data_IF_910259242777
#
_entry.id   IF_910259242777
#
_cell.length_a   1.000
_cell.length_b   1.000
_cell.length_c   1.000
_cell.angle_alpha   90.00
_cell.angle_beta   90.00
_cell.angle_gamma   90.00
#
_symmetry.space_group_name_H-M   'P 1'
#
loop_
_entity.id
_entity.type
_entity.pdbx_description
1 polymer ?
#
# COMPACT_ATOMS: atom_id res chain seq x y z
N UNK A 1 17.84 14.98 -8.22
CA UNK A 1 16.46 14.11 -8.52
C UNK A 1 15.20 14.71 -8.18
N UNK A 2 15.31 16.54 -9.20
CA UNK A 2 14.42 17.66 -8.97
C UNK A 2 13.99 17.85 -10.91
N UNK A 3 13.07 17.50 -11.03
CA UNK A 3 12.65 18.35 -12.67
C UNK A 3 11.43 17.28 -13.16
N UNK A 4 10.40 17.52 -13.16
CA UNK A 4 9.47 17.49 -14.41
C UNK A 4 7.67 16.78 -13.64
N UNK A 5 7.95 15.96 -12.72
CA UNK A 5 6.40 15.50 -11.81
C UNK A 5 6.55 16.05 -10.25
N UNK A 6 6.69 17.21 -9.75
CA UNK A 6 6.32 17.83 -8.54
C UNK A 6 5.28 18.23 -9.04
N UNK A 7 3.90 17.55 -8.42
CA UNK A 7 2.27 17.95 -8.13
C UNK A 7 2.90 19.02 -7.03
N UNK A 8 1.91 20.46 -7.54
CA UNK A 8 2.31 21.61 -6.30
C UNK A 8 1.31 21.06 -5.03
N UNK A 9 1.56 21.02 -3.68
CA UNK A 9 0.64 20.67 -2.68
C UNK A 9 -0.66 21.55 -3.18
N UNK A 10 -1.86 20.35 -3.68
CA UNK A 10 -2.87 20.87 -3.65
C UNK A 10 -3.55 21.07 -4.97
N UNK A 11 -2.86 20.61 -5.58
CA UNK A 11 -3.31 20.84 -7.15
C UNK A 11 -3.92 19.16 -7.56
N UNK A 12 -5.53 19.16 -8.16
CA UNK A 12 -5.77 18.15 -8.72
C UNK A 12 -5.01 17.60 -10.19
N UNK A 13 -4.74 16.02 -10.38
CA UNK A 13 -3.92 15.24 -10.95
C UNK A 13 -4.44 15.75 -12.26
N UNK A 14 -6.06 15.77 -12.25
CA UNK A 14 -6.27 16.43 -13.83
C UNK A 14 -5.93 17.81 -14.13
N UNK A 15 -5.84 18.95 -13.47
CA UNK A 15 -5.40 19.91 -13.40
C UNK A 15 -3.96 20.53 -14.37
N UNK A 16 -3.18 19.26 -13.16
CA UNK A 16 -1.59 19.08 -13.62
C UNK A 16 -1.68 18.34 -15.05
N UNK A 17 -2.41 17.67 -15.23
CA UNK A 17 -2.48 16.48 -16.86
C UNK A 17 -2.94 18.04 -17.75
N UNK A 18 -3.71 18.38 -17.62
CA UNK A 18 -3.99 19.95 -18.33
C UNK A 18 -3.01 21.03 -18.73
N UNK A 19 -2.43 21.45 -17.47
CA UNK A 19 -1.66 22.22 -18.11
C UNK A 19 -0.32 22.18 -19.29
N UNK A 20 0.21 20.38 -18.69
CA UNK A 20 1.26 19.85 -19.71
C UNK A 20 0.44 19.55 -21.29
N UNK A 21 -0.56 19.16 -21.14
CA UNK A 21 -1.34 18.99 -22.61
C UNK A 21 -1.10 20.64 -23.06
N UNK A 22 -1.45 21.43 -22.68
CA UNK A 22 -1.77 22.70 -23.05
C UNK A 22 -0.49 23.41 -23.32
N UNK A 23 0.75 23.02 -22.45
CA UNK A 23 1.68 23.56 -22.60
C UNK A 23 2.17 23.56 -24.09
N UNK A 24 2.17 21.93 -24.63
CA UNK A 24 2.85 21.26 -25.19
C UNK A 24 2.10 21.00 -26.41
N UNK A 25 0.99 21.37 -26.72
CA UNK A 25 -0.47 21.52 -27.80
C UNK A 25 -0.95 20.44 -27.92
N UNK A 26 -1.02 19.56 -26.84
CA UNK A 26 -1.47 17.75 -27.79
C UNK A 26 -3.18 17.87 -26.89
N UNK A 27 -3.55 16.70 -27.24
CA UNK A 27 -4.84 16.69 -26.81
C UNK A 27 -5.10 15.57 -25.58
N UNK A 28 -5.36 15.60 -24.73
CA UNK A 28 -5.05 14.81 -23.11
C UNK A 28 -5.80 13.30 -23.70
N UNK A 29 -6.36 13.03 -24.77
CA UNK A 29 -7.49 12.14 -24.95
C UNK A 29 -6.45 11.26 -26.24
N UNK A 30 -5.46 11.76 -26.62
CA UNK A 30 -4.67 11.27 -28.24
C UNK A 30 -3.59 10.96 -27.86
N UNK A 31 -3.54 9.39 -28.26
CA UNK A 31 -2.38 8.46 -28.40
C UNK A 31 -1.22 9.25 -27.89
N UNK A 32 -1.07 10.52 -28.94
CA UNK A 32 0.09 10.99 -28.78
C UNK A 32 0.34 11.59 -27.69
N UNK A 33 -0.24 12.36 -26.55
CA UNK A 33 0.15 12.17 -25.21
C UNK A 33 0.62 11.33 -24.40
N UNK A 34 -0.38 10.63 -24.58
CA UNK A 34 0.68 9.43 -23.97
C UNK A 34 2.19 8.77 -24.42
N UNK A 35 2.21 8.69 -25.71
CA UNK A 35 3.47 8.65 -25.69
C UNK A 35 4.57 9.48 -25.13
N UNK A 36 4.10 10.81 -25.92
CA UNK A 36 4.59 11.82 -24.86
C UNK A 36 5.47 11.88 -23.37
N UNK A 37 4.20 11.67 -22.91
CA UNK A 37 4.71 11.15 -21.30
C UNK A 37 5.05 9.72 -20.93
N UNK A 38 4.98 8.85 -22.00
CA UNK A 38 6.43 7.91 -21.62
C UNK A 38 8.01 8.13 -21.94
N UNK A 39 7.79 8.95 -23.21
CA UNK A 39 8.82 9.70 -23.52
C UNK A 39 9.78 10.08 -22.08
N UNK A 40 9.36 11.16 -21.39
CA UNK A 40 9.40 11.85 -20.59
C UNK A 40 9.27 11.46 -19.29
N UNK A 41 9.25 10.33 -19.05
CA UNK A 41 9.19 9.19 -17.79
C UNK A 41 10.41 8.94 -17.44
N UNK A 42 10.70 9.44 -16.33
CA UNK A 42 12.62 9.46 -15.72
C UNK A 42 12.50 7.69 -15.25
N UNK A 43 11.12 7.35 -14.59
CA UNK A 43 11.36 6.34 -14.07
C UNK A 43 10.57 5.17 -15.25
N UNK A 44 10.71 4.93 -16.63
CA UNK A 44 10.48 4.60 -17.69
C UNK A 44 11.04 3.14 -17.84
N UNK A 45 12.75 3.34 -17.30
CA UNK A 45 13.27 2.19 -17.43
C UNK A 45 13.19 1.18 -16.34
N UNK A 46 12.28 1.60 -15.37
CA UNK A 46 11.96 0.68 -14.60
C UNK A 46 10.92 -0.51 -14.92
N UNK A 47 10.10 -0.53 -16.31
CA UNK A 47 9.40 -1.53 -16.88
C UNK A 47 10.16 -2.55 -17.29
N UNK A 48 11.42 -2.34 -17.80
CA UNK A 48 12.34 -3.42 -18.06
C UNK A 48 13.47 -4.20 -16.77
N UNK A 49 12.65 -3.93 -16.26
CA UNK A 49 13.23 -4.63 -14.17
C UNK A 49 12.44 -5.48 -14.50
N UNK A 50 11.14 -5.04 -14.13
CA UNK A 50 9.74 -6.49 -14.29
C UNK A 50 9.32 -7.20 -15.21
N UNK A 51 9.57 -9.01 -15.06
CA UNK A 51 8.91 -9.74 -15.93
C UNK A 51 7.58 -9.05 -15.98
N UNK A 52 7.02 -8.74 -17.05
CA UNK A 52 5.40 -8.48 -17.62
C UNK A 52 5.29 -9.91 -18.01
N UNK A 53 4.54 -10.98 -17.14
CA UNK A 53 3.78 -11.79 -17.62
C UNK A 53 2.98 -11.52 -18.62
N UNK A 54 3.48 -11.85 -20.13
CA UNK A 54 2.20 -12.43 -20.78
C UNK A 54 1.51 -12.68 -20.40
N UNK A 55 -0.35 -12.69 -20.54
CA UNK A 55 -1.45 -13.54 -20.33
C UNK A 55 -1.12 -15.29 -20.56
N UNK A 56 -0.79 -16.01 -19.38
CA UNK A 56 -0.65 -17.27 -18.95
C UNK A 56 0.57 -17.62 -18.80
N UNK A 57 1.75 -16.70 -17.86
CA UNK A 57 2.88 -17.51 -17.32
C UNK A 57 2.93 -16.64 -15.85
N UNK A 58 2.81 -17.81 -14.78
CA UNK A 58 3.00 -17.10 -13.54
C UNK A 58 4.71 -18.22 -13.18
N UNK A 59 6.06 -17.29 -12.91
CA UNK A 59 6.82 -17.89 -12.06
C UNK A 59 6.66 -19.15 -11.22
N UNK A 60 7.24 -20.15 -11.23
CA UNK A 60 7.27 -21.12 -9.98
C UNK A 60 7.69 -21.04 -8.53
N UNK A 61 9.13 -20.22 -8.68
CA UNK A 61 10.41 -20.52 -7.98
C UNK A 61 10.45 -19.09 -7.17
N UNK A 62 9.89 -19.49 -5.78
CA UNK A 62 10.25 -18.07 -5.03
C UNK A 62 11.30 -18.89 -3.92
N UNK A 63 12.40 -18.12 -4.27
CA UNK A 63 13.32 -18.59 -2.86
C UNK A 63 13.13 -18.42 -1.35
N UNK A 64 13.44 -18.73 -0.41
CA UNK A 64 12.55 -18.49 0.61
C UNK A 64 13.92 -17.99 1.44
N UNK A 65 15.34 -17.81 1.09
CA UNK A 65 16.14 -16.80 1.73
C UNK A 65 16.31 -15.76 1.00
N UNK A 66 15.59 -15.03 0.26
CA UNK A 66 15.20 -13.94 -0.49
C UNK A 66 14.46 -12.97 0.79
N UNK A 67 13.83 -13.53 1.65
CA UNK A 67 13.00 -12.64 2.96
C UNK A 67 14.14 -11.70 3.60
N UNK A 68 15.14 -12.19 4.30
CA UNK A 68 15.82 -11.53 5.09
C UNK A 68 16.84 -10.73 4.24
N UNK A 69 17.33 -10.47 2.73
CA UNK A 69 17.47 -9.46 2.38
C UNK A 69 16.56 -8.15 2.10
N UNK A 70 15.08 -8.51 1.86
CA UNK A 70 14.11 -7.92 1.85
C UNK A 70 13.97 -6.55 2.77
N UNK A 71 14.25 -7.10 4.48
CA UNK A 71 14.04 -5.84 5.33
C UNK A 71 14.65 -5.00 5.20
N UNK A 72 15.67 -4.38 4.85
CA UNK A 72 16.26 -3.68 5.12
C UNK A 72 15.28 -2.09 3.78
N UNK A 73 15.12 -2.94 3.04
CA UNK A 73 14.33 -2.16 1.38
C UNK A 73 12.40 -1.94 1.99
N UNK A 74 12.13 -3.19 2.78
CA UNK A 74 11.19 -2.64 3.60
C UNK A 74 11.00 -1.77 4.27
N UNK A 75 11.97 -1.58 5.16
CA UNK A 75 12.23 -0.27 6.48
C UNK A 75 12.10 1.20 6.15
N UNK A 76 12.59 1.27 4.75
CA UNK A 76 13.11 2.39 4.20
C UNK A 76 11.69 2.86 3.46
N UNK A 77 10.47 1.91 3.10
CA UNK A 77 9.17 1.62 2.25
C UNK A 77 7.82 2.45 3.56
N UNK A 78 8.70 1.55 4.76
CA UNK A 78 7.46 1.98 6.09
C UNK A 78 8.03 3.33 6.53
N UNK A 79 8.75 3.52 6.32
CA UNK A 79 9.85 4.56 7.19
C UNK A 79 10.16 4.48 8.59
N UNK A 80 10.38 3.07 9.10
CA UNK A 80 10.69 2.37 9.86
C UNK A 80 12.08 2.19 10.60
N UNK A 81 12.59 1.99 11.36
CA UNK A 81 13.67 1.00 11.85
C UNK A 81 14.04 -0.47 11.48
N UNK A 82 15.01 -1.00 10.97
CA UNK A 82 15.18 -2.54 10.24
C UNK A 82 14.74 -3.72 11.91
N UNK A 83 14.96 -2.92 12.91
CA UNK A 83 14.68 -3.53 13.84
C UNK A 83 13.21 -3.70 14.35
N UNK A 84 12.58 -2.96 13.53
CA UNK A 84 10.99 -2.57 14.11
C UNK A 84 10.14 -3.20 13.00
N UNK A 85 10.92 -3.81 11.92
CA UNK A 85 10.29 -4.28 10.89
C UNK A 85 10.62 -5.97 10.69
N UNK A 86 9.47 -6.86 10.33
CA UNK A 86 9.48 -8.08 10.34
C UNK A 86 8.95 -8.66 9.33
N UNK A 87 9.03 -9.50 8.65
CA UNK A 87 9.17 -10.08 6.99
C UNK A 87 8.82 -11.59 7.68
N UNK A 88 7.24 -11.56 7.90
CA UNK A 88 7.06 -12.81 8.16
C UNK A 88 5.43 -13.45 7.86
N UNK A 89 5.22 -14.77 7.84
CA UNK A 89 3.80 -15.33 7.48
C UNK A 89 2.70 -14.60 6.69
N UNK A 90 1.69 -14.94 7.21
CA UNK A 90 1.00 -14.14 6.15
C UNK A 90 0.10 -12.78 7.08
N UNK A 91 -0.12 -11.67 6.18
CA UNK A 91 -1.32 -10.68 6.78
C UNK A 91 -1.93 -10.79 7.95
N UNK A 92 -2.64 -12.34 7.96
CA UNK A 92 -3.95 -12.42 8.93
C UNK A 92 -3.16 -13.12 9.99
N UNK A 93 -1.98 -13.54 10.13
CA UNK A 93 -1.37 -14.16 11.54
C UNK A 93 -0.64 -13.07 11.85
N UNK A 94 0.22 -12.20 11.25
CA UNK A 94 0.90 -11.08 11.79
C UNK A 94 0.03 -10.33 12.69
N UNK A 95 -1.24 -10.10 12.12
CA UNK A 95 -2.00 -9.41 12.63
C UNK A 95 -3.00 -10.07 14.21
N UNK A 96 -2.85 -11.26 13.94
CA UNK A 96 -3.05 -12.41 15.09
C UNK A 96 -1.90 -12.04 16.04
N UNK A 97 -0.74 -12.27 15.47
CA UNK A 97 0.38 -12.18 16.52
C UNK A 97 0.22 -10.72 17.49
N UNK A 98 0.72 -9.87 16.80
CA UNK A 98 0.14 -8.18 16.89
C UNK A 98 -1.19 -8.38 18.29
N UNK A 99 -2.33 -8.42 17.72
CA UNK A 99 -3.23 -8.50 18.47
C UNK A 99 -3.13 -9.44 20.07
N UNK A 100 -2.85 -10.50 19.73
CA UNK A 100 -2.36 -11.47 21.02
C UNK A 100 -1.28 -10.36 21.84
N UNK A 101 -0.55 -9.82 21.32
CA UNK A 101 0.69 -8.90 22.38
C UNK A 101 0.57 -7.88 22.39
N UNK A 102 -0.90 -7.01 22.00
CA UNK A 102 -1.04 -5.92 22.40
C UNK A 102 -1.98 -5.70 22.56
N UNK A 103 -3.58 -6.46 23.07
CA UNK A 103 -4.86 -6.52 22.61
C UNK A 103 -4.46 -7.12 23.93
N UNK A 104 -4.32 -6.65 25.64
CA UNK A 104 -4.76 -7.14 26.44
C UNK A 104 -6.01 -6.34 27.47
N UNK A 105 -6.81 -7.25 27.25
CA UNK A 105 -8.13 -6.51 27.47
C UNK A 105 -8.17 -7.05 29.09
N UNK A 106 -7.42 -6.30 29.90
CA UNK A 106 -7.62 -6.18 31.81
C UNK A 106 -8.64 -4.81 31.88
N UNK A 107 -9.78 -5.40 32.72
CA UNK A 107 -10.38 -3.86 33.21
C UNK A 107 -11.29 -3.93 32.56
N UNK A 108 -11.62 -2.00 32.51
CA UNK A 108 -12.33 -1.27 32.14
C UNK A 108 -11.95 -1.15 30.34
N UNK A 109 -10.52 -1.23 30.13
CA UNK A 109 -10.36 -1.11 28.55
C UNK A 109 -10.59 -2.70 27.68
N UNK A 110 -10.97 -2.89 27.33
CA UNK A 110 -11.77 -4.18 26.56
C UNK A 110 -12.06 -3.80 25.23
N UNK A 111 -12.27 -2.16 25.00
CA UNK A 111 -12.87 -1.90 23.67
C UNK A 111 -11.57 -1.74 22.34
N UNK A 112 -12.19 -2.29 21.31
CA UNK A 112 -11.57 -2.68 20.14
C UNK A 112 -11.80 -1.27 19.10
N UNK A 113 -11.24 -0.34 18.63
CA UNK A 113 -11.91 0.93 17.39
C UNK A 113 -11.25 0.79 16.27
N UNK A 114 -12.56 0.08 15.35
CA UNK A 114 -12.17 -0.42 13.53
C UNK A 114 -13.04 -0.42 12.66
N UNK A 115 -12.70 0.03 11.79
CA UNK A 115 -13.99 -0.19 10.41
C UNK A 115 -14.47 -1.42 9.89
N UNK A 116 -15.65 -1.30 9.55
CA UNK A 116 -16.71 -2.59 9.47
C UNK A 116 -16.33 -3.51 8.93
N UNK A 117 -15.17 -3.96 8.34
CA UNK A 117 -15.17 -5.04 7.69
C UNK A 117 -13.96 -6.10 7.61
N UNK A 118 -12.94 -5.54 8.61
CA UNK A 118 -11.89 -6.27 8.61
C UNK A 118 -11.28 -7.24 9.47
N UNK A 119 -12.45 -7.21 10.96
CA UNK A 119 -12.20 -7.45 11.81
C UNK A 119 -12.88 -8.69 12.94
N UNK A 120 -14.19 -9.12 11.88
CA UNK A 120 -15.16 -10.13 12.40
C UNK A 120 -14.71 -11.23 13.03
N UNK A 121 -13.50 -12.10 12.11
CA UNK A 121 -12.80 -13.03 12.70
C UNK A 121 -12.03 -12.83 13.71
N UNK A 122 -11.31 -11.62 13.90
CA UNK A 122 -10.46 -11.29 15.20
C UNK A 122 -10.68 -11.28 16.15
N UNK A 123 -12.48 -11.03 16.00
CA UNK A 123 -13.11 -10.38 17.73
C UNK A 123 -12.94 -11.50 18.51
N UNK A 124 -14.00 -12.73 17.18
CA UNK A 124 -14.65 -14.10 17.38
C UNK A 124 -13.15 -14.85 18.37
N UNK A 125 -11.94 -15.08 17.91
CA UNK A 125 -11.08 -15.34 18.49
C UNK A 125 -10.63 -15.74 19.95
N UNK A 126 -10.76 -14.24 19.91
CA UNK A 126 -10.47 -14.10 21.91
C UNK A 126 -11.36 -14.33 22.72
N UNK A 127 -12.41 -14.98 21.88
CA UNK A 127 -13.82 -15.29 22.80
C UNK A 127 -14.83 -14.02 23.75
N UNK A 128 -14.45 -12.90 23.20
CA UNK A 128 -15.68 -11.47 23.67
C UNK A 128 -16.57 -11.49 22.50
N UNK A 129 -17.25 -11.55 22.79
CA UNK A 129 -18.98 -10.98 22.12
C UNK A 129 -18.50 -9.53 21.07
N UNK A 130 -18.85 -9.75 19.98
CA UNK A 130 -18.38 -8.88 19.22
C UNK A 130 -19.38 -7.78 19.23
N UNK A 131 -20.60 -7.67 19.96
CA UNK A 131 -21.66 -6.48 20.34
C UNK A 131 -21.36 -5.92 21.49
N UNK A 132 -20.32 -5.70 22.01
CA UNK A 132 -20.57 -4.85 23.34
C UNK A 132 -18.44 -5.02 23.19
N UNK A 133 -17.71 -5.13 22.80
CA UNK A 133 -16.71 -4.89 22.49
C UNK A 133 -15.63 -3.84 21.24
N UNK A 134 -16.95 -3.78 20.07
CA UNK A 134 -16.58 -2.69 18.88
C UNK A 134 -17.32 -1.93 19.13
N UNK A 135 -16.23 -0.70 18.63
CA UNK A 135 -16.64 0.75 18.55
C UNK A 135 -16.67 0.82 16.89
N UNK A 136 -17.55 1.10 16.30
CA UNK A 136 -17.20 1.27 14.50
C UNK A 136 -17.67 2.88 14.14
N UNK A 137 -15.93 2.99 13.95
CA UNK A 137 -16.15 4.48 13.04
C UNK A 137 -16.80 4.56 11.56
N UNK A 138 -17.50 4.91 11.45
CA UNK A 138 -18.16 5.46 9.98
C UNK A 138 -16.84 6.09 9.72
N UNK A 139 -17.05 6.08 8.35
CA UNK A 139 -16.30 7.40 7.17
C UNK A 139 -16.82 8.35 7.08
N UNK A 140 -16.62 9.83 7.70
CA UNK A 140 -16.98 10.95 6.96
C UNK A 140 -17.28 10.95 5.63
N UNK A 141 -18.16 11.18 5.32
CA UNK A 141 -19.03 11.20 3.80
C UNK A 141 -18.15 12.72 3.79
#
# INVERSE_FOLDING_TARGET
IKAFFQLDRGESSQSYLDKIAHQNQLELNNKQFALFMDDHNLLGYIRQKFFYSKLGTLSKDVDGHFIDSCVPTMSLFVDGQIDEVALMNQLSSNLHFMMMVFYQSEGDRYKILYEEHVINSQIKLHSYYPKNSKIVIKARK
#
